data_IF_665931021796
#
_entry.id   IF_665931021796
#
_cell.length_a   1.000
_cell.length_b   1.000
_cell.length_c   1.000
_cell.angle_alpha   90.00
_cell.angle_beta   90.00
_cell.angle_gamma   90.00
#
_symmetry.space_group_name_H-M   'P 1'
#
loop_
_entity.id
_entity.type
_entity.pdbx_description
1 polymer ?
#
# COMPACT_ATOMS: atom_id res chain seq x y z
N UNK A 1 9.75 10.25 12.65
CA UNK A 1 8.38 10.18 12.37
C UNK A 1 7.75 8.35 12.28
N UNK A 2 6.78 7.82 12.81
CA UNK A 2 6.12 6.49 13.19
C UNK A 2 5.51 6.60 11.51
N UNK A 3 5.37 5.16 11.19
CA UNK A 3 4.69 4.53 10.27
C UNK A 3 3.24 5.27 9.79
N UNK A 4 2.33 5.27 10.90
CA UNK A 4 0.98 5.73 10.80
C UNK A 4 0.94 7.21 11.06
N UNK A 5 1.74 8.16 10.79
CA UNK A 5 1.74 9.53 11.37
C UNK A 5 1.86 9.81 9.42
N UNK A 6 3.10 9.44 8.89
CA UNK A 6 3.16 9.55 7.66
C UNK A 6 2.09 8.92 6.86
N UNK A 7 1.12 8.23 7.29
CA UNK A 7 -0.34 7.83 6.62
C UNK A 7 -1.35 8.48 6.93
N UNK A 8 -1.25 9.14 7.81
CA UNK A 8 -2.28 10.87 8.57
C UNK A 8 -1.88 11.60 7.69
N UNK A 9 -0.63 11.88 7.03
CA UNK A 9 -0.16 13.72 6.31
C UNK A 9 -0.46 12.87 4.58
N UNK A 10 -0.33 12.05 4.39
CA UNK A 10 -0.58 11.14 3.02
C UNK A 10 -2.25 11.24 2.66
N UNK A 11 -2.73 10.48 3.59
CA UNK A 11 -4.57 10.85 3.93
C UNK A 11 -5.24 12.51 3.65
N UNK A 12 -4.38 13.15 4.37
CA UNK A 12 -4.70 14.99 4.28
C UNK A 12 -4.47 15.23 3.04
N UNK A 13 -3.29 15.21 2.71
CA UNK A 13 -2.85 15.53 1.42
C UNK A 13 -3.68 15.39 0.50
N UNK A 14 -3.95 14.09 0.11
CA UNK A 14 -5.04 13.55 -1.02
C UNK A 14 -6.49 14.15 -0.36
N UNK A 15 -7.17 13.95 0.23
CA UNK A 15 -8.08 14.76 0.89
C UNK A 15 -8.46 16.26 0.44
N UNK A 16 -6.89 17.26 0.37
CA UNK A 16 -6.85 18.37 0.62
C UNK A 16 -6.83 18.89 -1.13
N UNK A 17 -5.93 17.60 -1.90
CA UNK A 17 -5.89 17.35 -3.72
C UNK A 17 -7.88 16.91 -3.99
N UNK A 18 -8.08 16.60 -3.50
CA UNK A 18 -9.68 16.35 -4.05
C UNK A 18 -10.53 17.17 -3.59
N UNK A 19 -10.77 18.08 -2.94
CA UNK A 19 -11.24 19.42 -2.52
C UNK A 19 -10.83 20.38 -3.85
N UNK A 20 -9.95 20.69 -3.68
CA UNK A 20 -8.89 20.97 -4.65
C UNK A 20 -9.59 20.60 -6.77
N UNK A 21 -9.50 19.47 -6.63
CA UNK A 21 -10.06 18.55 -7.99
C UNK A 21 -11.58 18.83 -8.09
N UNK A 22 -12.15 18.83 -7.12
CA UNK A 22 -13.82 19.45 -7.35
C UNK A 22 -14.20 20.72 -7.54
N UNK A 23 -13.39 21.97 -6.75
CA UNK A 23 -13.35 23.06 -7.46
C UNK A 23 -12.88 23.50 -8.44
N UNK A 24 -12.01 22.45 -9.26
CA UNK A 24 -11.52 22.72 -10.54
C UNK A 24 -12.53 22.33 -11.59
N UNK A 25 -13.30 21.40 -11.04
CA UNK A 25 -14.34 20.73 -11.95
C UNK A 25 -15.35 21.31 -12.04
N UNK A 26 -15.81 22.01 -11.10
CA UNK A 26 -16.63 23.26 -11.55
C UNK A 26 -16.51 24.83 -12.47
N UNK A 27 -15.00 24.57 -12.55
CA UNK A 27 -14.37 25.85 -13.30
C UNK A 27 -15.22 25.72 -15.10
N UNK A 28 -15.56 26.80 -15.24
CA UNK A 28 -16.29 26.37 -16.68
C UNK A 28 -15.51 26.57 -18.12
N UNK A 29 -14.44 26.97 -17.76
CA UNK A 29 -13.56 27.20 -18.83
C UNK A 29 -12.49 25.75 -19.12
N UNK A 30 -13.01 24.69 -18.36
CA UNK A 30 -12.28 23.54 -18.46
C UNK A 30 -12.74 22.35 -19.68
N UNK A 31 -12.23 22.01 -20.31
CA UNK A 31 -12.69 21.33 -21.73
C UNK A 31 -13.41 19.96 -20.89
N UNK A 32 -14.25 19.65 -21.87
CA UNK A 32 -14.88 18.29 -22.23
C UNK A 32 -13.91 16.81 -21.76
N UNK A 33 -12.88 17.15 -22.47
CA UNK A 33 -11.97 16.00 -21.81
C UNK A 33 -11.12 16.50 -20.87
N UNK A 34 -10.93 17.45 -20.19
CA UNK A 34 -10.08 17.78 -19.43
C UNK A 34 -11.00 17.50 -17.95
N UNK A 35 -12.43 17.42 -18.07
CA UNK A 35 -13.22 16.99 -17.04
C UNK A 35 -13.92 15.87 -17.10
N UNK A 36 -13.65 15.28 -17.77
CA UNK A 36 -13.62 13.29 -17.94
C UNK A 36 -12.43 13.00 -17.91
N UNK A 37 -11.00 13.69 -18.00
CA UNK A 37 -9.74 13.48 -17.37
C UNK A 37 -9.24 13.07 -15.74
N UNK A 38 -9.97 14.49 -15.18
CA UNK A 38 -10.13 15.03 -13.86
C UNK A 38 -10.99 13.86 -13.39
N UNK A 39 -11.96 13.71 -13.51
CA UNK A 39 -12.72 12.35 -12.82
C UNK A 39 -12.05 11.29 -12.67
N UNK A 40 -11.52 10.65 -13.93
CA UNK A 40 -10.79 9.04 -13.87
C UNK A 40 -9.78 9.22 -12.87
N UNK A 41 -8.74 10.37 -13.00
CA UNK A 41 -7.73 10.63 -11.99
C UNK A 41 -8.35 10.13 -10.44
N UNK A 42 -9.63 11.01 -10.55
CA UNK A 42 -10.28 11.05 -9.18
C UNK A 42 -10.70 9.40 -8.82
N UNK A 43 -11.28 9.30 -9.82
CA UNK A 43 -11.65 7.48 -9.41
C UNK A 43 -10.33 7.10 -9.32
N UNK A 44 -9.50 6.89 -9.56
CA UNK A 44 -8.30 5.90 -9.72
C UNK A 44 -7.36 6.11 -8.79
N UNK A 45 -7.53 7.48 -7.73
CA UNK A 45 -6.55 7.72 -6.33
C UNK A 45 -7.44 7.31 -5.40
N UNK A 46 -8.76 7.40 -5.67
CA UNK A 46 -9.94 6.79 -4.66
C UNK A 46 -9.70 4.97 -4.47
N UNK A 47 -9.32 4.55 -5.28
CA UNK A 47 -9.12 3.23 -4.76
C UNK A 47 -7.99 2.94 -5.13
N UNK A 48 -6.56 3.79 -5.15
CA UNK A 48 -5.31 3.31 -4.87
C UNK A 48 -5.36 3.74 -3.08
N UNK A 49 -5.92 4.63 -2.57
CA UNK A 49 -6.55 5.09 -1.03
C UNK A 49 -6.68 3.60 -0.86
N UNK A 50 -8.40 3.18 -1.33
CA UNK A 50 -8.56 2.39 -0.79
C UNK A 50 -7.67 1.03 -0.42
N UNK A 51 -7.26 0.50 -1.44
CA UNK A 51 -5.91 -0.62 -1.94
C UNK A 51 -5.31 -0.25 -0.48
N UNK A 52 -4.49 1.18 -0.38
CA UNK A 52 -3.26 1.08 0.80
C UNK A 52 -4.28 1.22 1.95
N UNK A 53 -5.21 1.09 2.22
CA UNK A 53 -5.88 1.27 3.58
C UNK A 53 -6.47 -0.31 3.94
N UNK A 54 -6.80 -0.95 2.97
CA UNK A 54 -6.73 -2.31 3.21
C UNK A 54 -5.54 -2.92 3.45
N UNK A 55 -4.87 -2.83 2.87
CA UNK A 55 -3.33 -3.23 3.19
C UNK A 55 -2.56 -2.94 4.48
N UNK A 56 -3.07 -2.00 5.06
CA UNK A 56 -2.93 -1.19 6.23
C UNK A 56 -3.78 -1.83 7.31
N UNK A 57 -5.15 -1.82 6.78
CA UNK A 57 -6.08 -2.80 7.89
C UNK A 57 -5.99 -4.43 7.48
N UNK A 58 -5.90 -5.21 6.60
CA UNK A 58 -5.29 -6.58 6.71
C UNK A 58 -4.59 -7.21 7.88
N UNK A 59 -5.22 -7.62 8.73
CA UNK A 59 -4.36 -8.26 9.57
C UNK A 59 -3.64 -8.51 9.49
N UNK A 60 -1.53 -8.35 9.39
CA UNK A 60 -0.62 -8.82 8.87
C UNK A 60 -0.89 -10.57 9.61
N UNK A 61 -0.79 -11.76 8.42
CA UNK A 61 -0.76 -12.58 8.57
C UNK A 61 0.39 -12.77 10.02
N UNK A 62 0.31 -13.11 11.21
CA UNK A 62 1.25 -13.47 12.37
C UNK A 62 2.47 -13.96 11.66
N UNK A 63 3.16 -13.36 11.40
CA UNK A 63 4.45 -14.50 10.93
C UNK A 63 4.71 -15.12 12.40
N UNK A 64 3.96 -15.99 12.48
CA UNK A 64 3.97 -17.21 13.48
C UNK A 64 4.96 -18.14 13.47
N UNK A 65 6.23 -17.75 14.06
CA UNK A 65 7.39 -18.43 14.41
C UNK A 65 8.41 -18.47 13.03
N UNK A 66 9.31 -17.54 13.30
CA UNK A 66 10.67 -18.71 12.52
C UNK A 66 10.42 -19.82 12.50
N UNK A 67 10.77 -20.40 11.41
CA UNK A 67 10.99 -22.06 11.16
C UNK A 67 12.22 -21.74 12.04
N UNK A 68 12.51 -22.36 13.51
CA UNK A 68 13.95 -22.75 13.60
C UNK A 68 14.55 -23.22 12.56
N UNK A 69 15.88 -22.59 12.45
CA UNK A 69 16.34 -23.61 11.40
C UNK A 69 17.38 -24.61 12.44
N UNK A 70 16.05 -25.47 11.71
CA UNK A 70 16.56 -26.91 11.74
C UNK A 70 17.91 -27.05 11.74
N UNK A 71 19.30 -26.71 12.33
CA UNK A 71 20.17 -27.53 12.49
C UNK A 71 20.04 -29.07 12.10
N UNK A 72 19.40 -29.72 10.93
CA UNK A 72 19.37 -30.78 10.88
C UNK A 72 21.07 -31.63 11.12
N UNK A 73 21.12 -32.58 12.27
CA UNK A 73 22.50 -33.35 12.67
C UNK A 73 22.69 -33.84 11.20
N UNK A 74 23.98 -33.31 10.50
CA UNK A 74 24.61 -34.43 9.65
C UNK A 74 24.30 -35.70 10.60
N UNK A 75 24.50 -36.43 9.73
CA UNK A 75 24.22 -38.06 9.95
C UNK A 75 25.84 -38.15 9.72
N UNK A 76 26.76 -38.12 10.65
CA UNK A 76 28.14 -38.54 10.19
C UNK A 76 28.63 -39.88 9.82
N UNK A 77 28.23 -40.25 8.64
CA UNK A 77 28.62 -41.37 8.19
C UNK A 77 30.14 -41.70 8.37
N UNK A 78 30.68 -42.52 9.64
CA UNK A 78 31.85 -43.13 10.04
C UNK A 78 32.30 -44.01 8.56
N UNK A 79 32.74 -43.80 7.82
CA UNK A 79 33.40 -45.06 6.78
C UNK A 79 34.81 -45.78 7.58
N UNK A 80 34.76 -46.30 7.97
CA UNK A 80 35.17 -47.79 8.53
C UNK A 80 35.96 -48.25 6.96
N UNK A 81 37.07 -48.27 7.37
CA UNK A 81 37.90 -48.47 6.36
C UNK A 81 38.79 -49.60 6.61
N UNK A 82 39.15 -50.68 5.78
CA UNK A 82 39.46 -52.05 6.20
C UNK A 82 40.97 -52.18 5.49
#
# INVERSE_FOLDING_TARGET
MTQPEILDQDIRALQEWLRAAWLQLADPSLTAFGRRELRNQMKQYNADLRARLERVAAPQPKQSGQPERSFARPEMRILAWR
#
